data_IF_768243815243
#
_entry.id   IF_768243815243
#
_cell.length_a   1.000
_cell.length_b   1.000
_cell.length_c   1.000
_cell.angle_alpha   90.00
_cell.angle_beta   90.00
_cell.angle_gamma   90.00
#
_symmetry.space_group_name_H-M   'P 1'
#
loop_
_entity.id
_entity.type
_entity.pdbx_description
1 polymer ?
#
# COMPACT_ATOMS: atom_id res chain seq x y z
N UNK A 1 -22.87 15.22 -18.68
CA UNK A 1 -22.07 14.75 -17.51
C UNK A 1 -21.31 14.08 -17.02
N UNK A 2 -20.19 15.01 -16.21
CA UNK A 2 -19.18 14.08 -15.94
C UNK A 2 -19.33 13.02 -14.63
N UNK A 3 -18.59 12.06 -14.70
CA UNK A 3 -19.00 11.45 -13.49
C UNK A 3 -17.67 11.50 -12.63
N UNK A 4 -17.39 12.23 -12.34
CA UNK A 4 -16.08 12.02 -11.50
C UNK A 4 -16.28 10.87 -9.93
N UNK A 5 -15.88 9.58 -10.57
CA UNK A 5 -16.80 8.37 -10.06
C UNK A 5 -15.06 8.64 -8.63
N UNK A 6 -15.65 8.14 -7.66
CA UNK A 6 -15.34 8.70 -6.22
C UNK A 6 -14.14 7.66 -5.94
N UNK A 7 -12.71 8.11 -5.37
CA UNK A 7 -11.42 7.28 -4.94
C UNK A 7 -12.12 6.45 -3.89
N UNK A 8 -11.93 4.98 -3.52
CA UNK A 8 -12.47 4.21 -2.96
C UNK A 8 -11.32 4.26 -1.40
N UNK A 9 -12.01 4.20 -0.20
CA UNK A 9 -11.27 4.76 1.06
C UNK A 9 -11.10 3.56 1.75
N UNK A 10 -10.05 3.03 1.74
CA UNK A 10 -9.37 1.77 3.06
C UNK A 10 -9.27 2.36 4.51
N UNK A 11 -9.27 1.89 5.18
CA UNK A 11 -9.05 2.21 6.69
C UNK A 11 -8.91 0.84 7.32
N UNK A 12 -7.99 0.23 7.88
CA UNK A 12 -7.76 -0.03 9.18
C UNK A 12 -7.84 0.16 10.38
N UNK A 13 -8.41 -0.82 11.43
CA UNK A 13 -8.76 -0.40 12.85
C UNK A 13 -8.30 -1.27 13.64
N UNK A 14 -7.02 -1.08 14.50
CA UNK A 14 -6.90 -1.96 15.85
C UNK A 14 -7.48 -1.61 16.80
N UNK A 15 -7.78 -2.42 17.79
CA UNK A 15 -8.46 -1.76 19.01
C UNK A 15 -9.39 -0.55 19.33
N UNK A 16 -9.93 -0.32 18.51
CA UNK A 16 -10.76 0.66 17.89
C UNK A 16 -10.06 1.82 17.37
N UNK A 17 -8.59 2.25 17.46
CA UNK A 17 -8.16 3.30 16.96
C UNK A 17 -7.54 3.11 15.13
N UNK A 18 -7.49 4.13 14.56
CA UNK A 18 -7.55 3.92 13.14
C UNK A 18 -6.08 4.26 12.99
N UNK A 19 -5.21 3.04 12.22
CA UNK A 19 -3.90 3.02 12.41
C UNK A 19 -3.48 3.38 10.81
N UNK A 20 -4.17 2.95 9.56
CA UNK A 20 -4.02 3.00 8.24
C UNK A 20 -4.95 3.67 7.51
N UNK A 21 -4.87 4.36 6.86
CA UNK A 21 -6.03 4.90 5.91
C UNK A 21 -5.45 5.09 4.42
N UNK A 22 -5.73 4.56 3.49
CA UNK A 22 -5.19 4.70 1.68
C UNK A 22 -6.34 4.67 0.79
N UNK A 23 -6.14 4.91 -0.15
CA UNK A 23 -7.15 5.07 -1.51
C UNK A 23 -6.97 5.03 -2.81
N UNK A 24 -8.28 4.26 -3.85
CA UNK A 24 -7.56 3.73 -5.36
C UNK A 24 -8.36 4.26 -5.76
N UNK A 25 -7.81 5.37 -6.70
CA UNK A 25 -8.11 6.35 -7.62
C UNK A 25 -8.55 5.88 -8.80
N UNK A 26 -9.42 6.32 -9.78
CA UNK A 26 -10.10 5.18 -10.97
C UNK A 26 -9.05 5.12 -11.99
N UNK A 27 -8.29 3.97 -12.72
CA UNK A 27 -7.72 4.11 -13.73
C UNK A 27 -7.70 2.80 -14.40
N UNK A 28 -6.31 1.91 -13.35
CA UNK A 28 -6.00 1.10 -13.86
C UNK A 28 -6.13 -0.31 -11.97
N UNK A 29 -7.44 -1.17 -12.65
CA UNK A 29 -7.32 -2.12 -11.39
C UNK A 29 -5.77 -2.95 -11.48
N UNK A 30 -5.08 -2.69 -12.34
CA UNK A 30 -3.53 -3.80 -12.07
C UNK A 30 -2.03 -2.94 -12.27
N UNK A 31 -1.43 -2.98 -11.70
CA UNK A 31 -0.28 -2.23 -12.18
C UNK A 31 0.52 -3.21 -13.43
N UNK A 32 0.43 -2.20 -14.64
CA UNK A 32 0.34 -2.53 -15.81
C UNK A 32 1.92 -2.44 -15.79
N UNK A 33 2.84 -3.25 -17.07
CA UNK A 33 4.13 -3.75 -16.84
C UNK A 33 5.03 -2.19 -16.89
N UNK A 34 4.02 -1.06 -17.61
CA UNK A 34 4.61 0.49 -17.77
C UNK A 34 4.62 1.02 -15.95
N UNK A 35 3.41 0.85 -15.31
CA UNK A 35 3.79 0.76 -13.73
C UNK A 35 4.74 0.47 -13.55
N UNK A 36 4.96 -0.77 -13.01
CA UNK A 36 5.52 -1.54 -12.74
C UNK A 36 7.44 -0.75 -12.99
N UNK A 37 7.54 -0.92 -14.69
CA UNK A 37 8.69 -0.39 -15.00
C UNK A 37 9.14 1.41 -14.64
N UNK A 38 8.11 1.84 -14.32
CA UNK A 38 8.43 3.22 -13.88
C UNK A 38 8.11 3.43 -12.00
N UNK A 39 7.76 2.85 -11.59
CA UNK A 39 8.40 2.21 -9.69
C UNK A 39 9.63 1.71 -9.54
N UNK A 40 10.21 1.10 -10.65
CA UNK A 40 11.31 0.19 -10.39
C UNK A 40 12.28 1.36 -10.62
N UNK A 41 12.63 2.32 -11.75
CA UNK A 41 13.03 3.34 -11.89
C UNK A 41 12.99 4.45 -10.72
N UNK A 42 11.59 4.80 -10.34
CA UNK A 42 11.66 5.78 -9.45
C UNK A 42 12.30 5.45 -8.36
N UNK A 43 12.01 4.19 -7.79
CA UNK A 43 12.98 3.78 -6.29
C UNK A 43 14.28 3.33 -6.41
N UNK A 44 15.23 3.33 -8.49
CA UNK A 44 16.42 3.20 -8.22
C UNK A 44 16.35 1.48 -7.82
N UNK A 45 16.03 0.53 -8.22
CA UNK A 45 15.79 -0.57 -7.95
C UNK A 45 16.13 -1.51 -9.51
N UNK A 46 16.64 -2.79 -9.22
CA UNK A 46 16.34 -3.64 -10.84
C UNK A 46 14.99 -4.44 -10.22
N UNK A 47 14.31 -5.07 -11.33
CA UNK A 47 12.82 -5.42 -11.51
C UNK A 47 13.08 -6.61 -10.51
N UNK A 48 13.86 -7.41 -10.30
CA UNK A 48 14.17 -8.57 -9.30
C UNK A 48 13.93 -7.79 -7.81
N UNK A 49 14.87 -6.96 -8.09
CA UNK A 49 14.84 -6.07 -6.34
C UNK A 49 13.16 -5.58 -5.44
N UNK A 50 13.00 -4.66 -6.90
CA UNK A 50 11.40 -4.26 -6.54
C UNK A 50 10.49 -5.55 -6.73
N UNK A 51 10.29 -6.66 -7.21
CA UNK A 51 9.64 -7.34 -6.90
C UNK A 51 9.70 -8.24 -6.01
N UNK A 52 10.71 -8.35 -5.10
CA UNK A 52 11.09 -8.79 -3.06
C UNK A 52 10.74 -7.62 -2.40
N UNK A 53 11.00 -6.53 -3.00
CA UNK A 53 10.30 -5.54 -2.31
C UNK A 53 8.92 -5.19 -2.31
N UNK A 54 8.09 -5.42 -2.70
CA UNK A 54 6.88 -5.74 -3.16
C UNK A 54 6.05 -7.03 -2.92
N UNK A 55 6.89 -8.11 -2.65
CA UNK A 55 6.18 -9.30 -2.32
C UNK A 55 6.08 -8.80 -0.41
N UNK A 56 7.00 -8.01 -0.50
CA UNK A 56 6.28 -7.73 0.87
C UNK A 56 6.68 -8.97 2.54
N UNK A 57 8.04 -9.49 2.33
CA UNK A 57 7.46 -9.93 3.78
C UNK A 57 7.58 -10.28 4.96
N UNK A 58 6.39 -9.10 5.26
CA UNK A 58 5.78 -8.69 6.36
C UNK A 58 4.57 -9.49 6.27
N UNK A 59 4.11 -10.80 6.64
CA UNK A 59 3.36 -11.04 7.42
C UNK A 59 2.49 -10.15 8.45
N UNK A 60 0.96 -10.17 8.44
CA UNK A 60 -0.14 -9.51 8.94
C UNK A 60 0.48 -9.63 10.51
N UNK A 61 0.86 -10.59 11.44
CA UNK A 61 1.38 -10.44 12.53
C UNK A 61 2.26 -9.57 12.70
N UNK A 62 3.65 -9.44 11.64
CA UNK A 62 4.60 -8.62 12.07
C UNK A 62 4.27 -7.23 11.41
N UNK A 63 3.76 -6.77 10.85
CA UNK A 63 3.11 -5.84 10.35
C UNK A 63 2.19 -4.85 11.71
N UNK A 64 1.32 -5.73 12.57
CA UNK A 64 1.01 -5.70 13.71
C UNK A 64 1.63 -4.99 14.81
N UNK A 65 2.55 -5.96 15.35
CA UNK A 65 4.18 -6.12 15.71
C UNK A 65 4.52 -4.40 16.11
N UNK A 66 5.32 -4.17 14.37
CA UNK A 66 5.65 -2.77 14.30
C UNK A 66 4.34 -1.57 14.56
N UNK A 67 3.34 -2.06 13.94
CA UNK A 67 1.89 -0.94 14.48
C UNK A 67 1.98 -0.78 16.30
N UNK A 68 2.28 -1.30 17.37
CA UNK A 68 1.76 -1.18 18.33
C UNK A 68 3.27 -1.12 19.18
N UNK A 69 4.81 -1.42 18.29
CA UNK A 69 6.06 -0.47 18.52
C UNK A 69 6.13 0.62 18.17
N UNK A 70 5.11 1.27 17.30
CA UNK A 70 5.26 3.06 16.93
C UNK A 70 4.19 3.86 17.34
N UNK A 71 2.77 3.09 17.73
CA UNK A 71 2.01 3.80 17.97
C UNK A 71 1.38 3.24 19.64
N UNK A 72 1.93 4.46 20.71
CA UNK A 72 1.39 4.02 22.06
C UNK A 72 0.14 4.03 21.99
N UNK A 73 0.22 3.16 22.80
CA UNK A 73 -0.94 2.60 23.53
C UNK A 73 -2.23 2.20 22.66
N UNK A 74 -1.47 1.12 21.74
CA UNK A 74 -2.53 0.01 20.65
C UNK A 74 -2.84 -0.97 21.41
#
# INVERSE_FOLDING_TARGET
MKRETHHHVYKLWLSGKLVARTYISHGERELSRFHLGQMVRQMRLRTNEFVEAVACPLEQEDYYRLLRERIPDL
#
